data_IF_004174761229
#
_entry.id   IF_004174761229
#
_cell.length_a   1.000
_cell.length_b   1.000
_cell.length_c   1.000
_cell.angle_alpha   90.00
_cell.angle_beta   90.00
_cell.angle_gamma   90.00
#
_symmetry.space_group_name_H-M   'P 1'
#
loop_
_entity.id
_entity.type
_entity.pdbx_description
1 polymer ?
#
# COMPACT_ATOMS: atom_id res chain seq x y z
N UNK A 1 -2.69 16.60 3.23
CA UNK A 1 -2.83 16.52 1.77
C UNK A 1 -2.61 15.14 0.94
N UNK A 2 -1.16 14.95 0.84
CA UNK A 2 -0.75 13.88 0.13
C UNK A 2 -1.78 12.58 0.42
N UNK A 3 -1.85 12.06 1.96
CA UNK A 3 -2.14 10.96 2.59
C UNK A 3 -3.73 10.70 1.90
N UNK A 4 -4.59 11.83 1.54
CA UNK A 4 -5.64 11.81 1.09
C UNK A 4 -5.67 10.77 -0.02
N UNK A 5 -4.32 11.27 -0.88
CA UNK A 5 -4.40 10.36 -2.11
C UNK A 5 -4.18 9.14 -2.07
N UNK A 6 -3.71 8.53 -1.01
CA UNK A 6 -3.25 7.43 -0.26
C UNK A 6 -3.94 6.65 0.36
N UNK A 7 -5.14 7.25 0.84
CA UNK A 7 -6.46 6.78 1.19
C UNK A 7 -7.46 6.17 0.61
N UNK A 8 -7.74 6.27 -0.73
CA UNK A 8 -8.39 4.97 -1.75
C UNK A 8 -7.56 3.96 -2.28
N UNK A 9 -5.95 4.04 -1.99
CA UNK A 9 -4.91 3.05 -2.42
C UNK A 9 -4.89 2.53 -1.36
N UNK A 10 -4.61 2.76 -0.08
CA UNK A 10 -4.52 1.85 1.55
C UNK A 10 -5.89 0.94 1.71
N UNK A 11 -7.03 1.33 1.06
CA UNK A 11 -8.22 0.59 1.12
C UNK A 11 -8.33 -0.56 -0.22
N UNK A 12 -7.89 -0.02 -1.21
CA UNK A 12 -7.70 -1.17 -2.15
C UNK A 12 -6.45 -2.56 -2.10
N UNK A 13 -5.69 -1.82 -0.90
CA UNK A 13 -4.42 -2.88 -0.76
C UNK A 13 -5.02 -3.84 0.64
N UNK A 14 -6.46 -3.65 1.22
CA UNK A 14 -7.12 -4.34 1.90
C UNK A 14 -7.06 -4.09 3.39
N UNK A 15 -6.72 -2.58 3.82
CA UNK A 15 -6.32 -2.25 5.24
C UNK A 15 -8.34 -2.17 5.87
N UNK A 16 -8.13 -2.72 7.05
CA UNK A 16 -9.10 -2.28 7.60
C UNK A 16 -9.83 -0.90 7.57
N UNK A 17 -11.14 -0.70 7.73
CA UNK A 17 -11.80 0.99 7.20
C UNK A 17 -11.14 1.64 8.66
N UNK A 18 -11.05 1.22 9.70
CA UNK A 18 -10.67 2.12 10.53
C UNK A 18 -9.35 2.70 11.17
N UNK A 19 -8.56 1.58 10.10
CA UNK A 19 -6.63 1.99 9.75
C UNK A 19 -6.55 2.37 9.22
N UNK A 20 -7.36 2.67 8.28
CA UNK A 20 -6.89 3.56 6.58
C UNK A 20 -6.26 4.76 7.11
N UNK A 21 -6.54 5.67 7.79
CA UNK A 21 -5.94 7.25 8.23
C UNK A 21 -4.57 6.99 8.65
N UNK A 22 -4.57 6.33 9.38
CA UNK A 22 -3.05 5.94 10.22
C UNK A 22 -1.96 5.46 8.82
N UNK A 23 -3.14 4.60 7.96
CA UNK A 23 -1.68 3.77 7.07
C UNK A 23 -1.45 4.73 5.86
N UNK A 24 -2.73 5.15 5.37
CA UNK A 24 -2.29 6.32 4.90
C UNK A 24 -1.58 7.43 5.23
N UNK A 25 -1.11 7.72 6.29
CA UNK A 25 0.04 8.74 6.71
C UNK A 25 1.09 7.94 6.91
N UNK A 26 1.23 6.87 7.33
CA UNK A 26 2.65 6.52 6.96
C UNK A 26 2.95 5.84 5.30
N UNK A 27 2.18 5.64 4.51
CA UNK A 27 2.49 5.80 3.07
C UNK A 27 3.04 6.84 2.67
N UNK A 28 2.20 7.91 3.31
CA UNK A 28 2.90 9.53 2.77
C UNK A 28 3.94 9.73 3.30
N UNK A 29 4.40 9.71 4.80
CA UNK A 29 5.98 9.59 4.99
C UNK A 29 6.71 9.11 4.47
N UNK A 30 6.68 7.86 4.41
CA UNK A 30 7.39 6.90 3.03
C UNK A 30 7.43 7.12 1.90
N UNK A 31 6.41 8.36 1.56
CA UNK A 31 6.72 9.08 0.10
C UNK A 31 7.23 9.85 -0.18
N UNK A 32 7.24 11.32 1.17
CA UNK A 32 7.90 12.72 1.12
C UNK A 32 9.52 12.83 1.61
N UNK A 33 9.01 11.38 3.34
CA UNK A 33 10.32 11.09 3.55
C UNK A 33 11.47 9.77 3.53
N UNK A 34 10.91 9.55 3.79
CA UNK A 34 11.81 7.94 3.84
C UNK A 34 11.40 6.42 4.58
N UNK A 35 11.29 5.51 4.19
CA UNK A 35 11.04 4.37 4.59
C UNK A 35 11.88 3.88 6.16
N UNK A 36 12.83 4.41 6.52
CA UNK A 36 13.34 4.37 8.11
C UNK A 36 12.04 5.35 9.24
N UNK A 37 11.83 6.36 8.89
CA UNK A 37 11.49 7.66 9.50
C UNK A 37 9.76 6.97 9.55
N UNK A 38 9.08 6.10 8.08
CA UNK A 38 7.92 5.20 8.26
C UNK A 38 7.67 4.35 9.32
N UNK A 39 9.39 3.62 9.10
CA UNK A 39 9.44 2.39 9.69
C UNK A 39 9.37 2.72 11.92
N UNK A 40 9.46 3.74 12.17
CA UNK A 40 10.05 4.49 13.48
C UNK A 40 8.52 5.03 13.86
N UNK A 41 7.86 6.07 12.46
CA UNK A 41 6.27 6.05 12.92
C UNK A 41 5.59 4.79 13.38
N UNK A 42 5.67 3.72 12.74
CA UNK A 42 4.47 2.69 12.61
C UNK A 42 5.46 1.71 14.03
N UNK A 43 6.53 1.77 14.69
CA UNK A 43 7.09 1.30 15.98
C UNK A 43 5.92 2.17 16.99
N UNK A 44 6.82 3.20 17.01
CA UNK A 44 5.69 4.01 17.43
C UNK A 44 4.29 4.13 17.86
N UNK A 45 3.50 4.01 16.56
CA UNK A 45 2.11 3.89 16.53
C UNK A 45 1.93 2.83 17.21
N UNK A 46 2.50 1.21 16.78
CA UNK A 46 2.17 0.33 17.35
C UNK A 46 2.35 -0.22 19.04
N UNK A 47 2.66 1.02 20.04
CA UNK A 47 3.26 1.54 21.52
C UNK A 47 1.98 2.23 21.74
N UNK A 48 1.34 2.49 21.29
CA UNK A 48 -0.13 2.76 21.60
C UNK A 48 -1.57 2.13 21.56
N UNK A 49 -2.87 2.62 22.18
CA UNK A 49 -3.43 1.95 22.40
C UNK A 49 -4.84 1.97 21.05
N UNK A 50 -4.18 3.10 20.04
CA UNK A 50 -4.26 2.82 18.52
C UNK A 50 -3.40 2.03 17.66
N UNK A 51 -3.09 0.63 18.10
CA UNK A 51 -2.12 0.15 17.91
C UNK A 51 -3.54 -0.97 16.38
N UNK A 52 -2.12 -0.94 15.03
CA UNK A 52 -2.79 -1.58 13.65
C UNK A 52 -3.40 -3.02 14.04
N UNK A 53 -4.50 -3.12 13.40
CA UNK A 53 -4.78 -4.56 13.41
C UNK A 53 -3.31 -5.68 13.05
N UNK A 54 -3.27 -6.76 13.10
CA UNK A 54 -2.27 -8.09 12.91
C UNK A 54 -2.09 -7.79 11.54
N UNK A 55 -3.38 -7.62 10.38
CA UNK A 55 -3.80 -8.19 9.51
C UNK A 55 -2.57 -6.09 9.04
N UNK A 56 -3.01 -5.64 8.95
CA UNK A 56 -2.70 -4.15 8.70
C UNK A 56 -1.34 -3.72 9.03
N UNK A 57 -0.82 -4.09 9.93
CA UNK A 57 0.72 -4.19 10.44
C UNK A 57 1.40 -4.98 9.48
N UNK A 58 1.10 -6.24 9.00
CA UNK A 58 1.88 -7.29 7.99
C UNK A 58 1.86 -6.26 6.86
N UNK A 59 0.39 -6.09 6.28
CA UNK A 59 0.41 -5.53 5.18
C UNK A 59 1.20 -4.07 5.23
N UNK A 60 1.50 -3.16 6.10
CA UNK A 60 2.00 -1.98 6.19
C UNK A 60 3.54 -2.24 6.33
N UNK A 61 3.86 -3.37 6.95
CA UNK A 61 5.75 -3.58 7.29
C UNK A 61 6.02 -4.42 5.92
N UNK A 62 5.04 -5.21 5.46
CA UNK A 62 5.51 -5.66 4.11
C UNK A 62 5.44 -5.14 2.76
N UNK A 63 5.03 -3.86 2.36
CA UNK A 63 4.32 -3.00 1.62
C UNK A 63 4.71 -2.13 1.87
N UNK A 64 4.41 -1.17 2.55
CA UNK A 64 4.51 0.17 3.01
C UNK A 64 6.00 0.36 3.39
N UNK A 65 6.20 -0.73 3.96
CA UNK A 65 7.86 -0.04 5.02
C UNK A 65 9.07 -0.66 4.64
N UNK A 66 8.69 -2.05 4.35
CA UNK A 66 10.15 -2.80 3.75
C UNK A 66 9.53 -3.31 1.98
N UNK A 67 10.54 -2.19 1.33
CA UNK A 67 9.67 -2.26 0.12
C UNK A 67 10.34 -3.02 -0.72
N UNK A 68 10.30 -4.30 -1.41
CA UNK A 68 10.26 -5.78 -1.65
C UNK A 68 11.40 -5.23 -3.04
N UNK A 69 10.63 -3.90 -3.83
CA UNK A 69 11.09 -3.44 -5.33
C UNK A 69 12.90 -2.71 -4.86
N UNK A 70 12.67 -1.86 -3.53
CA UNK A 70 13.92 -0.87 -3.08
C UNK A 70 14.82 -2.08 -2.57
N UNK A 71 14.13 -3.11 -1.87
CA UNK A 71 15.69 -4.25 -1.75
C UNK A 71 15.88 -5.00 -3.00
N UNK A 72 15.11 -5.31 -4.17
CA UNK A 72 15.45 -5.92 -5.45
C UNK A 72 16.74 -4.74 -6.67
N UNK A 73 16.01 -3.61 -6.67
CA UNK A 73 16.97 -2.36 -7.50
C UNK A 73 16.17 -0.92 -7.26
N UNK A 74 16.75 0.04 -6.15
CA UNK A 74 16.77 0.78 -5.46
C UNK A 74 17.04 2.20 -6.48
N UNK A 75 17.56 1.87 -7.92
CA UNK A 75 17.49 2.59 -8.93
C UNK A 75 16.34 2.77 -9.81
N UNK A 76 15.27 1.96 -9.09
CA UNK A 76 14.02 1.98 -10.27
C UNK A 76 13.06 2.24 -9.78
N UNK A 77 12.99 2.50 -8.92
CA UNK A 77 11.68 3.08 -7.44
C UNK A 77 10.73 4.01 -8.32
N UNK A 78 11.31 4.95 -8.67
CA UNK A 78 11.49 6.05 -9.91
C UNK A 78 10.50 5.76 -10.77
N UNK A 79 10.62 4.70 -11.98
CA UNK A 79 10.09 4.23 -12.79
C UNK A 79 9.19 3.15 -12.63
N UNK A 80 9.27 2.59 -11.16
CA UNK A 80 8.20 1.73 -10.79
C UNK A 80 6.59 2.82 -10.29
N UNK A 81 7.18 3.68 -9.61
CA UNK A 81 5.98 4.89 -9.77
C UNK A 81 5.36 5.29 -10.95
N UNK A 82 6.34 5.40 -12.09
CA UNK A 82 5.47 5.62 -13.25
C UNK A 82 4.73 5.13 -13.96
N UNK A 83 5.16 3.89 -14.04
CA UNK A 83 4.55 2.44 -14.32
C UNK A 83 3.13 2.10 -13.82
N UNK A 84 3.05 2.56 -12.34
CA UNK A 84 2.03 2.37 -11.87
C UNK A 84 0.68 2.45 -12.01
N UNK A 85 0.37 3.82 -12.62
CA UNK A 85 -1.25 3.96 -13.61
C UNK A 85 -1.56 3.31 -14.54
N UNK A 86 -0.72 2.61 -14.97
CA UNK A 86 -0.96 1.72 -16.33
C UNK A 86 -0.71 0.17 -15.84
N UNK A 87 -0.23 0.06 -14.78
CA UNK A 87 -0.23 -1.52 -14.19
C UNK A 87 -1.10 -1.76 -13.37
N UNK A 88 -1.73 -0.41 -13.18
CA UNK A 88 -3.31 -0.94 -11.95
C UNK A 88 -4.19 -1.25 -13.09
N UNK A 89 -4.44 -0.32 -14.25
CA UNK A 89 -5.43 -0.23 -15.25
C UNK A 89 -5.31 -1.73 -15.99
N UNK A 90 -4.07 -2.16 -15.92
CA UNK A 90 -3.69 -3.34 -16.73
C UNK A 90 -4.62 -4.73 -15.52
N UNK A 91 -3.86 -4.48 -14.35
CA UNK A 91 -4.92 -5.46 -13.30
C UNK A 91 -6.25 -5.40 -13.31
N UNK A 92 -6.50 -4.05 -13.50
CA UNK A 92 -8.45 -4.42 -13.67
C UNK A 92 -9.09 -4.76 -14.69
N UNK A 93 -8.18 -4.88 -16.02
CA UNK A 93 -8.48 -5.30 -16.47
C UNK A 93 -8.55 -6.85 -17.02
N UNK A 94 -7.52 -7.77 -16.09
CA UNK A 94 -7.25 -8.32 -16.16
C UNK A 94 -8.18 -9.05 -15.18
N UNK A 95 -8.74 -8.49 -14.09
CA UNK A 95 -9.98 -8.94 -13.20
C UNK A 95 -10.68 -8.81 -13.75
N UNK A 96 -11.74 -8.23 -14.35
CA UNK A 96 -12.74 -8.37 -15.33
C UNK A 96 -12.44 -9.23 -16.13
N UNK A 97 -11.69 -9.63 -16.86
CA UNK A 97 -11.50 -10.82 -17.82
C UNK A 97 -11.56 -12.15 -17.42
N UNK A 98 -10.91 -12.01 -15.42
CA UNK A 98 -11.75 -13.47 -15.09
C UNK A 98 -12.92 -13.53 -14.90
N UNK A 99 -13.25 -12.26 -14.60
CA UNK A 99 -14.90 -12.12 -14.39
C UNK A 99 -16.12 -12.96 -15.34
N UNK A 100 -15.61 -12.33 -16.48
CA UNK A 100 -16.33 -12.85 -17.46
C UNK A 100 -16.28 -14.14 -17.90
N UNK A 101 -15.46 -14.99 -17.78
CA UNK A 101 -15.04 -16.51 -17.88
C UNK A 101 -15.74 -16.81 -17.05
N UNK A 102 -15.59 -16.58 -15.39
CA UNK A 102 -16.37 -16.99 -14.34
C UNK A 102 -17.51 -17.14 -14.75
N UNK A 103 -18.58 -15.90 -15.18
CA UNK A 103 -19.26 -16.05 -15.76
C UNK A 103 -20.01 -16.17 -16.93
N UNK A 104 -19.46 -17.38 -18.06
CA UNK A 104 -19.58 -18.18 -18.85
C UNK A 104 -19.52 -19.58 -18.36
N UNK A 105 -19.06 -19.78 -17.46
CA UNK A 105 -19.02 -21.06 -16.40
C UNK A 105 -20.36 -21.41 -15.91
N UNK A 106 -20.69 -20.54 -15.03
CA UNK A 106 -22.15 -20.89 -14.18
C UNK A 106 -23.27 -20.23 -15.25
#
# INVERSE_FOLDING_TARGET
MLFYILYPLAFLIGIPRNELLPVSRLLATKLVANELLAYQELQALMQTDAALSARAYTITTSLAVTDVISALAPERARTVVGIAPSALFCGFLTTMQTAAIAAMLI
#
